data_IF_659442748719
#
_entry.id   IF_659442748719
#
_cell.length_a   1.000
_cell.length_b   1.000
_cell.length_c   1.000
_cell.angle_alpha   90.00
_cell.angle_beta   90.00
_cell.angle_gamma   90.00
#
_symmetry.space_group_name_H-M   'P 1'
#
loop_
_entity.id
_entity.type
_entity.pdbx_description
1 polymer ?
#
# COMPACT_ATOMS: atom_id res chain seq x y z
N UNK A 1 -17.57 -16.31 -2.45
CA UNK A 1 -17.38 -15.48 -3.69
C UNK A 1 -18.48 -14.95 -4.62
N UNK A 2 -19.04 -13.71 -4.70
CA UNK A 2 -19.53 -13.23 -5.02
C UNK A 2 -18.67 -12.60 -6.47
N UNK A 3 -19.50 -13.35 -7.74
CA UNK A 3 -18.93 -12.73 -8.60
C UNK A 3 -19.19 -11.86 -9.33
N UNK A 4 -19.17 -11.42 -10.28
CA UNK A 4 -18.86 -9.65 -11.16
C UNK A 4 -20.21 -9.44 -12.18
N UNK A 5 -20.68 -10.35 -11.81
CA UNK A 5 -22.52 -10.23 -12.29
C UNK A 5 -23.26 -9.02 -11.71
N UNK A 6 -22.93 -8.64 -10.59
CA UNK A 6 -24.21 -7.90 -9.66
C UNK A 6 -24.40 -6.00 -9.85
N UNK A 7 -22.90 -6.03 -10.83
CA UNK A 7 -22.63 -4.31 -10.70
C UNK A 7 -22.71 -4.21 -12.43
N UNK A 8 -23.47 -2.43 -12.62
CA UNK A 8 -23.60 -2.42 -13.65
C UNK A 8 -22.73 -1.61 -14.59
N UNK A 9 -22.52 -1.68 -15.77
CA UNK A 9 -21.00 -1.03 -16.33
C UNK A 9 -20.83 0.21 -16.23
N UNK A 10 -21.67 1.52 -15.41
CA UNK A 10 -21.67 2.65 -14.96
C UNK A 10 -21.53 2.53 -13.33
N UNK A 11 -21.37 1.37 -12.72
CA UNK A 11 -21.17 1.48 -11.39
C UNK A 11 -19.66 0.89 -11.01
N UNK A 12 -18.96 0.00 -12.68
CA UNK A 12 -17.86 -0.24 -12.53
C UNK A 12 -16.89 0.71 -13.06
N UNK A 13 -17.16 1.79 -14.33
CA UNK A 13 -16.65 3.03 -14.54
C UNK A 13 -16.87 3.73 -12.84
N UNK A 14 -17.90 3.91 -12.35
CA UNK A 14 -17.61 4.59 -10.96
C UNK A 14 -16.81 4.37 -10.18
N UNK A 15 -16.86 3.35 -10.35
CA UNK A 15 -15.47 2.83 -8.89
C UNK A 15 -13.93 2.96 -9.71
N UNK A 16 -14.03 2.55 -10.78
CA UNK A 16 -12.58 3.03 -11.40
C UNK A 16 -12.12 4.25 -11.20
N UNK A 17 -13.73 5.76 -11.69
CA UNK A 17 -13.44 7.08 -11.34
C UNK A 17 -13.20 7.69 -9.82
N UNK A 18 -14.08 6.91 -8.72
CA UNK A 18 -13.44 6.93 -7.57
C UNK A 18 -11.99 7.08 -6.95
N UNK A 19 -11.64 6.02 -7.78
CA UNK A 19 -9.63 5.85 -7.53
C UNK A 19 -9.18 6.72 -8.34
N UNK A 20 -9.54 7.48 -8.98
CA UNK A 20 -8.55 8.34 -10.22
C UNK A 20 -8.83 9.78 -9.49
N UNK A 21 -10.14 10.12 -9.08
CA UNK A 21 -10.37 11.62 -9.05
C UNK A 21 -10.24 11.88 -7.04
N UNK A 22 -10.18 13.07 -6.55
CA UNK A 22 -10.06 13.29 -5.51
C UNK A 22 -11.51 13.49 -4.76
N UNK A 23 -12.63 13.40 -5.54
CA UNK A 23 -13.84 13.50 -5.02
C UNK A 23 -14.87 13.45 -5.47
N UNK A 24 -15.93 12.63 -5.07
CA UNK A 24 -17.44 12.26 -5.28
C UNK A 24 -17.72 12.96 -6.86
N UNK A 25 -17.96 13.90 -6.45
CA UNK A 25 -18.54 15.21 -7.30
C UNK A 25 -17.59 14.70 -8.66
N UNK A 26 -16.35 14.90 -8.85
CA UNK A 26 -15.35 14.78 -10.13
C UNK A 26 -15.56 13.23 -10.33
N UNK A 27 -15.41 12.15 -9.35
CA UNK A 27 -15.91 10.89 -10.22
C UNK A 27 -17.48 10.99 -10.76
N UNK A 28 -18.39 11.40 -10.07
CA UNK A 28 -19.82 11.48 -10.83
C UNK A 28 -19.94 12.25 -12.29
N UNK A 29 -19.11 13.05 -12.53
CA UNK A 29 -18.71 13.95 -13.21
C UNK A 29 -18.21 13.54 -14.62
N UNK A 30 -17.38 12.83 -14.40
CA UNK A 30 -16.16 11.87 -15.28
C UNK A 30 -16.86 10.62 -16.13
N UNK A 31 -17.97 10.24 -15.26
CA UNK A 31 -18.75 9.08 -15.71
C UNK A 31 -20.24 9.41 -16.09
N UNK A 32 -20.93 10.51 -16.00
CA UNK A 32 -21.83 11.36 -16.13
C UNK A 32 -23.40 11.02 -15.23
N UNK A 33 -22.78 10.81 -14.25
CA UNK A 33 -24.08 9.93 -13.16
C UNK A 33 -24.17 11.46 -12.41
N UNK A 34 -25.04 11.28 -11.53
CA UNK A 34 -25.50 12.30 -10.22
C UNK A 34 -24.58 11.82 -9.62
N UNK A 35 -24.15 13.13 -8.61
CA UNK A 35 -23.38 12.93 -7.12
C UNK A 35 -24.12 11.64 -6.42
N UNK A 36 -25.37 12.36 -6.25
CA UNK A 36 -26.74 11.44 -5.22
C UNK A 36 -26.83 10.20 -5.49
N UNK A 37 -26.44 10.10 -7.05
CA UNK A 37 -26.44 8.53 -7.00
C UNK A 37 -25.63 7.35 -6.75
N UNK A 38 -24.39 8.56 -6.93
CA UNK A 38 -23.36 7.53 -6.23
C UNK A 38 -23.24 7.54 -5.03
N UNK A 39 -23.54 8.30 -4.20
CA UNK A 39 -23.87 8.23 -2.69
C UNK A 39 -25.12 6.91 -2.18
N UNK A 40 -25.79 7.17 -3.02
CA UNK A 40 -27.23 5.43 -2.58
C UNK A 40 -26.07 4.15 -3.19
N UNK A 41 -25.42 3.89 -4.51
CA UNK A 41 -24.06 3.41 -5.07
C UNK A 41 -23.10 2.93 -3.57
N UNK A 42 -22.89 3.77 -3.06
CA UNK A 42 -22.01 3.80 -1.76
C UNK A 42 -22.35 2.72 -0.49
N UNK A 43 -24.06 2.99 -0.10
CA UNK A 43 -24.62 2.30 0.36
C UNK A 43 -24.94 0.88 0.40
N UNK A 44 -24.85 0.54 -1.07
CA UNK A 44 -25.46 -0.87 -1.61
C UNK A 44 -24.44 -1.47 -1.06
N UNK A 45 -24.58 -2.29 -0.59
CA UNK A 45 -23.55 -3.81 0.05
C UNK A 45 -23.08 -4.38 -1.06
N UNK A 46 -23.17 -4.60 -2.80
CA UNK A 46 -22.24 -4.67 -3.61
C UNK A 46 -21.38 -3.82 -4.07
N UNK A 47 -22.11 -2.72 -4.33
CA UNK A 47 -20.52 -1.77 -4.75
C UNK A 47 -19.89 -1.39 -3.88
N UNK A 48 -20.25 -1.15 -2.39
CA UNK A 48 -19.42 -0.89 -1.59
C UNK A 48 -18.34 -1.82 -1.42
N UNK A 49 -18.76 -3.15 -1.44
CA UNK A 49 -17.71 -4.27 -1.07
C UNK A 49 -16.76 -4.17 -2.78
N UNK A 50 -17.76 -3.85 -3.79
CA UNK A 50 -16.29 -3.95 -4.95
C UNK A 50 -15.44 -3.21 -4.71
N UNK A 51 -15.73 -1.54 -4.36
CA UNK A 51 -15.15 -0.19 -4.48
C UNK A 51 -14.12 -0.46 -3.18
N UNK A 52 -14.63 -1.25 -1.71
CA UNK A 52 -13.34 -1.49 -1.06
C UNK A 52 -12.06 -2.57 -1.79
N UNK A 53 -12.42 -3.06 -2.43
CA UNK A 53 -11.96 -4.42 -3.06
C UNK A 53 -10.64 -3.48 -3.80
N UNK A 54 -11.46 -3.44 -4.72
CA UNK A 54 -10.33 -2.02 -5.37
C UNK A 54 -9.86 -1.11 -4.73
N UNK A 55 -10.38 -0.31 -4.17
CA UNK A 55 -9.31 0.17 -3.44
C UNK A 55 -8.30 -0.28 -2.39
N UNK A 56 -8.53 -1.46 -2.14
CA UNK A 56 -7.05 -2.69 -1.26
C UNK A 56 -6.40 -3.00 -2.54
N UNK A 57 -7.01 -3.38 -3.53
CA UNK A 57 -6.22 -3.74 -4.95
C UNK A 57 -5.08 -2.89 -5.32
N UNK A 58 -5.45 -1.57 -5.59
CA UNK A 58 -4.54 0.02 -5.81
C UNK A 58 -3.77 0.31 -4.58
N UNK A 59 -3.68 0.41 -3.08
CA UNK A 59 -3.10 0.09 -2.01
C UNK A 59 -2.00 -1.07 -1.92
N UNK A 60 -2.27 -1.73 -2.78
CA UNK A 60 -0.97 -3.11 -2.41
C UNK A 60 -0.37 -2.89 -3.48
N UNK A 61 -0.56 -2.38 -5.06
CA UNK A 61 -0.02 -2.07 -5.93
C UNK A 61 0.92 -0.72 -5.43
N UNK A 62 0.19 0.11 -4.57
CA UNK A 62 1.19 1.26 -4.11
C UNK A 62 2.48 1.08 -3.01
N UNK A 63 2.40 -0.30 -2.15
CA UNK A 63 2.87 -0.74 -1.39
C UNK A 63 3.87 -1.64 -1.94
N UNK A 64 3.99 -2.27 -2.84
CA UNK A 64 4.81 -2.79 -3.88
C UNK A 64 5.83 -2.19 -4.27
N UNK A 65 5.20 -1.02 -4.39
CA UNK A 65 6.11 0.62 -5.11
C UNK A 65 7.17 0.75 -4.74
N UNK A 66 6.58 1.09 -3.10
CA UNK A 66 7.42 1.51 -1.80
C UNK A 66 8.53 0.56 -1.70
N UNK A 67 7.99 -1.10 -1.65
CA UNK A 67 8.67 -1.75 -1.33
C UNK A 67 9.85 -1.81 -2.85
N UNK A 68 9.78 -1.50 -3.46
CA UNK A 68 10.89 -1.33 -4.65
C UNK A 68 11.54 -0.68 -4.29
N UNK A 69 11.03 0.90 -4.19
CA UNK A 69 11.85 1.75 -3.55
C UNK A 69 12.79 1.43 -2.58
N UNK A 70 12.47 0.86 -1.54
CA UNK A 70 13.29 0.62 -0.64
C UNK A 70 14.37 -0.11 -0.90
N UNK A 71 14.38 -1.13 -1.25
CA UNK A 71 15.63 -2.04 -2.14
C UNK A 71 16.55 -1.10 -2.41
N UNK A 72 16.21 -0.08 -3.53
CA UNK A 72 17.06 0.82 -4.39
C UNK A 72 17.69 1.74 -3.16
N UNK A 73 16.98 2.07 -2.00
CA UNK A 73 17.31 2.59 -0.90
C UNK A 73 18.50 2.73 -0.34
N UNK A 74 18.13 1.09 -0.24
CA UNK A 74 20.00 0.37 0.09
C UNK A 74 20.82 0.19 -0.31
N UNK A 75 20.30 0.29 -1.67
CA UNK A 75 21.64 0.36 -2.58
C UNK A 75 22.46 1.50 -2.77
N UNK A 76 21.48 2.45 -2.48
CA UNK A 76 22.27 3.93 -2.37
C UNK A 76 22.75 3.93 -1.21
N UNK A 77 22.80 3.15 -0.08
CA UNK A 77 23.36 3.39 1.16
C UNK A 77 24.30 2.59 0.87
N UNK A 78 24.54 1.81 0.14
CA UNK A 78 25.73 0.51 -0.08
C UNK A 78 26.95 1.31 -0.85
N UNK A 79 25.99 1.71 -1.66
CA UNK A 79 27.16 3.00 -2.48
C UNK A 79 28.05 3.68 -1.70
N UNK A 80 27.18 4.64 -1.11
CA UNK A 80 27.53 5.54 -0.22
C UNK A 80 28.71 5.35 0.46
N UNK A 81 28.66 4.11 0.99
CA UNK A 81 29.65 3.05 1.77
C UNK A 81 30.96 2.03 1.03
N UNK A 82 30.72 2.17 0.12
CA UNK A 82 31.52 1.25 -0.65
C UNK A 82 32.13 1.99 -1.92
N UNK A 83 31.84 3.27 -2.12
CA UNK A 83 32.59 4.00 -3.42
C UNK A 83 33.98 3.99 -3.26
N UNK A 84 35.35 3.33 -3.96
CA UNK A 84 36.52 4.60 -3.50
C UNK A 84 36.49 5.50 -4.51
N UNK A 85 35.92 5.42 -5.73
CA UNK A 85 36.28 6.71 -6.83
C UNK A 85 36.18 8.33 -6.34
N UNK A 86 35.42 8.28 -5.50
CA UNK A 86 34.69 9.78 -5.06
C UNK A 86 34.26 9.41 -3.52
N UNK A 87 34.82 9.47 -2.48
CA UNK A 87 34.57 8.68 -1.70
C UNK A 87 33.67 9.82 -0.56
N UNK A 88 32.37 9.21 -0.34
CA UNK A 88 31.66 10.34 0.72
C UNK A 88 31.98 11.08 1.46
N UNK A 89 31.77 12.24 2.60
CA UNK A 89 32.60 12.35 3.43
C UNK A 89 32.53 11.41 4.85
N UNK A 90 33.60 11.07 5.35
CA UNK A 90 33.43 10.44 6.66
C UNK A 90 32.08 10.17 7.50
N UNK A 91 31.48 11.46 7.81
CA UNK A 91 30.28 11.08 8.44
C UNK A 91 28.93 10.91 7.66
N UNK A 92 29.26 11.14 6.31
CA UNK A 92 27.73 10.37 5.47
C UNK A 92 28.48 9.09 5.34
N UNK A 93 29.01 8.45 5.40
CA UNK A 93 29.71 7.37 5.08
C UNK A 93 29.06 6.26 6.31
N UNK A 94 29.42 7.20 7.74
CA UNK A 94 29.08 6.87 9.17
C UNK A 94 27.67 7.04 8.95
N UNK A 95 27.01 7.86 8.94
CA UNK A 95 24.88 8.02 8.56
C UNK A 95 24.77 6.76 8.01
N UNK A 96 25.27 6.86 6.95
CA UNK A 96 24.49 5.66 5.88
C UNK A 96 24.47 4.10 6.96
N UNK A 97 25.94 3.62 6.87
CA UNK A 97 26.09 2.86 7.64
C UNK A 97 25.74 2.41 8.66
N UNK A 98 25.33 3.37 9.89
CA UNK A 98 24.26 3.38 10.75
C UNK A 98 22.53 3.39 10.77
N UNK A 99 22.50 4.15 9.47
CA UNK A 99 20.91 3.59 9.57
C UNK A 99 20.65 1.99 8.88
N UNK A 100 21.32 1.46 7.97
CA UNK A 100 21.59 0.15 7.68
C UNK A 100 21.06 -0.80 8.81
N UNK A 101 22.31 -0.39 9.82
CA UNK A 101 22.12 -0.95 11.49
C UNK A 101 20.94 -0.86 11.62
N UNK A 102 20.80 0.48 12.07
CA UNK A 102 18.85 0.68 12.67
C UNK A 102 18.20 0.34 11.66
N UNK A 103 18.03 -0.13 10.80
CA UNK A 103 16.77 -0.67 9.86
C UNK A 103 16.73 -2.58 10.14
N UNK A 104 18.04 -3.18 9.85
CA UNK A 104 18.50 -4.41 10.12
C UNK A 104 17.84 -5.06 11.90
N UNK A 105 18.63 -4.26 12.73
CA UNK A 105 17.70 -4.15 14.09
C UNK A 105 16.26 -4.32 14.34
N UNK A 106 15.90 -3.24 13.68
CA UNK A 106 14.33 -3.31 13.44
C UNK A 106 13.70 -4.42 12.70
N UNK A 107 14.12 -4.91 11.72
CA UNK A 107 13.30 -6.00 11.36
C UNK A 107 13.57 -7.06 12.19
N UNK A 108 14.42 -7.17 13.08
CA UNK A 108 14.87 -8.61 13.81
C UNK A 108 13.58 -8.25 14.98
N UNK A 109 13.25 -7.00 15.23
CA UNK A 109 12.40 -6.48 16.14
C UNK A 109 11.16 -6.76 16.22
N UNK A 110 10.57 -7.00 14.05
CA UNK A 110 9.23 -6.54 14.13
C UNK A 110 8.91 -8.28 13.59
N UNK A 111 10.71 -9.21 13.59
CA UNK A 111 10.33 -10.68 13.27
C UNK A 111 9.98 -11.34 14.43
N UNK A 112 10.49 -10.76 15.96
CA UNK A 112 10.71 -11.53 16.95
C UNK A 112 9.24 -11.17 17.46
N UNK A 113 8.66 -9.88 17.24
CA UNK A 113 7.23 -9.88 17.73
C UNK A 113 6.03 -10.65 17.03
N UNK A 114 6.53 -10.90 15.84
CA UNK A 114 5.28 -11.30 14.49
C UNK A 114 5.10 -12.72 15.17
N UNK A 115 6.39 -13.85 15.60
CA UNK A 115 6.69 -14.68 16.12
C UNK A 115 6.00 -15.05 16.94
N UNK A 116 5.99 -14.34 17.98
CA UNK A 116 5.51 -14.05 19.53
C UNK A 116 3.73 -13.99 19.37
N UNK A 117 3.50 -13.32 18.09
CA UNK A 117 2.32 -13.25 18.05
C UNK A 117 0.94 -14.25 17.48
N UNK A 118 1.55 -14.63 15.98
CA UNK A 118 1.62 -16.49 15.95
C UNK A 118 1.25 -17.07 16.76
N UNK A 119 1.97 -17.35 17.55
CA UNK A 119 2.55 -18.50 18.81
C UNK A 119 1.27 -18.13 19.53
N UNK A 120 0.55 -16.70 20.34
CA UNK A 120 -0.29 -16.57 20.85
C UNK A 120 -1.60 -16.53 20.06
N UNK A 121 -1.61 -16.15 18.76
CA UNK A 121 -2.77 -16.34 17.70
C UNK A 121 -3.26 -18.64 17.67
N UNK A 122 -2.33 -19.30 17.96
CA UNK A 122 -2.04 -20.43 17.82
C UNK A 122 -2.51 -21.09 18.75
N UNK A 123 -2.37 -20.74 20.23
CA UNK A 123 -2.28 -20.96 21.62
C UNK A 123 -3.93 -20.56 22.22
N UNK A 124 -4.73 -19.49 21.33
CA UNK A 124 -6.15 -18.54 21.59
C UNK A 124 -6.86 -19.49 20.51
N UNK A 125 -6.69 -20.58 19.40
CA UNK A 125 -7.44 -20.89 18.64
C UNK A 125 -8.10 -20.46 17.83
N UNK A 126 -6.88 -18.97 17.10
CA UNK A 126 -7.74 -17.96 16.32
C UNK A 126 -7.50 -18.22 14.96
N UNK A 127 -6.31 -19.51 14.62
CA UNK A 127 -5.59 -19.50 13.39
C UNK A 127 -6.00 -21.68 13.71
#
# INVERSE_FOLDING_TARGET
MATRTELSPKQHKTIAALLSTPTIAAAAASVGVGERTVHTWLGEPAFADAYRAARKEAVQIAIARVQTASGRAVDCLLDIIDTEYTPAPPAVRLAASKAILEFALKAVEIEDIQARLDALEQAQGKL
#
